data_IF_958372766561
#
_entry.id   IF_958372766561
#
_cell.length_a   1.000
_cell.length_b   1.000
_cell.length_c   1.000
_cell.angle_alpha   90.00
_cell.angle_beta   90.00
_cell.angle_gamma   90.00
#
_symmetry.space_group_name_H-M   'P 1'
#
loop_
_entity.id
_entity.type
_entity.pdbx_description
1 polymer ?
#
# COMPACT_ATOMS: atom_id res chain seq x y z
N UNK A 1 -4.56 6.22 15.11
CA UNK A 1 -5.73 6.32 14.60
C UNK A 1 -5.46 6.60 12.83
N UNK A 2 -6.80 6.02 12.51
CA UNK A 2 -6.19 6.37 10.23
C UNK A 2 -6.82 7.89 10.71
N UNK A 3 -5.93 8.52 9.46
CA UNK A 3 -6.38 9.56 9.03
C UNK A 3 -7.24 9.23 7.52
N UNK A 4 -8.00 10.07 7.25
CA UNK A 4 -8.85 10.21 5.99
C UNK A 4 -8.14 11.73 5.32
N UNK A 5 -7.59 11.44 4.38
CA UNK A 5 -6.77 12.67 3.53
C UNK A 5 -7.55 12.48 2.59
N UNK A 6 -8.61 13.82 2.47
CA UNK A 6 -9.20 14.56 1.04
C UNK A 6 -9.20 13.91 -0.30
N UNK A 7 -8.12 13.95 -0.96
CA UNK A 7 -7.49 13.79 -1.98
C UNK A 7 -7.77 12.55 -2.26
N UNK A 8 -7.10 10.85 -1.38
CA UNK A 8 -7.82 9.59 -1.44
C UNK A 8 -9.29 9.43 -1.23
N UNK A 9 -10.07 10.04 0.13
CA UNK A 9 -11.49 9.92 -0.08
C UNK A 9 -12.19 10.06 -1.26
N UNK A 10 -11.37 11.28 -1.91
CA UNK A 10 -11.87 11.92 -3.20
C UNK A 10 -11.91 10.60 -4.37
N UNK A 11 -11.00 10.37 -4.55
CA UNK A 11 -10.82 8.74 -5.89
C UNK A 11 -11.72 7.92 -5.09
N UNK A 12 -11.66 7.17 -3.92
CA UNK A 12 -12.29 6.15 -3.61
C UNK A 12 -13.93 6.59 -3.76
N UNK A 13 -14.75 7.50 -3.59
CA UNK A 13 -15.63 8.02 -3.65
C UNK A 13 -16.69 8.07 -4.89
N UNK A 14 -14.95 8.48 -6.07
CA UNK A 14 -15.20 8.36 -7.44
C UNK A 14 -15.48 6.82 -8.08
N UNK A 15 -15.22 6.30 -7.03
CA UNK A 15 -15.33 4.73 -7.61
C UNK A 15 -14.09 3.92 -8.14
N UNK A 16 -13.38 4.12 -7.26
CA UNK A 16 -11.67 3.19 -7.68
C UNK A 16 -11.25 2.82 -6.64
N UNK A 17 -10.35 1.64 -6.66
CA UNK A 17 -10.63 0.93 -5.53
C UNK A 17 -9.10 0.71 -4.82
N UNK A 18 -8.91 1.57 -3.81
CA UNK A 18 -7.57 1.43 -3.46
C UNK A 18 -6.79 -0.32 -3.15
N UNK A 19 -6.29 -0.70 -4.07
CA UNK A 19 -5.66 -1.95 -4.25
C UNK A 19 -4.86 -2.60 -2.55
N UNK A 20 -4.33 -1.85 -2.32
CA UNK A 20 -3.76 -2.40 -0.94
C UNK A 20 -4.67 -2.79 -0.07
N UNK A 21 -5.36 -1.61 0.01
CA UNK A 21 -6.22 -1.30 1.20
C UNK A 21 -7.55 -2.57 1.13
N UNK A 22 -8.32 -2.99 0.09
CA UNK A 22 -8.65 -4.35 -0.59
C UNK A 22 -8.14 -5.51 -0.49
N UNK A 23 -6.73 -5.40 -0.24
CA UNK A 23 -6.23 -7.13 -0.30
C UNK A 23 -6.30 -7.16 1.54
N UNK A 24 -5.88 -6.12 2.48
CA UNK A 24 -5.89 -6.08 3.48
C UNK A 24 -6.67 -4.87 4.82
N UNK A 25 -8.15 -5.26 4.42
CA UNK A 25 -8.74 -3.86 4.82
C UNK A 25 -8.69 -3.25 6.36
N UNK A 26 -7.65 -4.52 7.35
CA UNK A 26 -7.66 -3.85 8.58
C UNK A 26 -6.49 -2.95 8.94
N UNK A 27 -6.50 -1.48 8.96
CA UNK A 27 -5.27 -0.57 8.94
C UNK A 27 -4.63 -0.76 10.18
N UNK A 28 -5.27 -1.40 11.32
CA UNK A 28 -4.14 -1.44 12.34
C UNK A 28 -3.05 -2.62 12.04
N UNK A 29 -3.70 -3.57 11.81
CA UNK A 29 -2.88 -5.24 11.29
C UNK A 29 -1.92 -4.89 10.09
N UNK A 30 -2.08 -4.21 9.24
CA UNK A 30 -1.65 -3.66 8.21
C UNK A 30 -1.85 -2.39 7.56
N UNK A 31 -0.83 -1.98 8.14
CA UNK A 31 -0.76 0.03 8.22
C UNK A 31 -0.53 0.41 6.60
N UNK A 32 0.78 -0.50 6.34
CA UNK A 32 1.29 -0.10 4.81
C UNK A 32 1.59 0.79 4.41
N UNK A 33 2.25 0.95 5.58
CA UNK A 33 3.58 2.18 5.69
C UNK A 33 4.54 2.40 4.34
N UNK A 34 4.67 3.35 3.92
CA UNK A 34 5.41 3.34 2.26
C UNK A 34 6.43 4.92 2.84
N UNK A 35 6.15 5.55 3.65
CA UNK A 35 7.09 6.77 4.29
C UNK A 35 7.19 6.26 5.75
N UNK A 36 8.41 6.42 6.13
CA UNK A 36 9.80 6.12 5.37
C UNK A 36 10.66 5.09 6.23
N UNK A 37 11.79 4.53 5.22
CA UNK A 37 12.52 3.27 5.74
C UNK A 37 14.00 3.96 6.13
N UNK A 38 14.02 5.39 6.07
CA UNK A 38 15.39 5.67 6.79
C UNK A 38 15.37 6.14 7.93
N UNK A 39 14.25 5.88 8.66
CA UNK A 39 14.52 5.50 10.54
C UNK A 39 14.13 4.13 10.80
N UNK A 40 14.46 4.24 12.03
CA UNK A 40 14.52 2.67 12.46
C UNK A 40 12.98 2.55 12.88
N UNK A 41 12.37 0.98 13.02
CA UNK A 41 11.25 0.98 12.65
C UNK A 41 10.88 1.11 14.58
N UNK A 42 12.04 1.00 15.21
CA UNK A 42 11.29 1.67 16.49
C UNK A 42 11.51 2.83 17.19
N UNK A 43 11.67 3.72 16.17
CA UNK A 43 12.09 5.30 16.49
C UNK A 43 10.71 6.11 16.51
N UNK A 44 10.29 5.95 17.67
CA UNK A 44 8.80 6.86 18.28
C UNK A 44 8.83 7.62 18.49
N UNK A 45 9.41 8.92 17.52
CA UNK A 45 9.18 10.08 16.70
C UNK A 45 8.97 10.58 15.53
N UNK A 46 9.60 8.86 14.69
CA UNK A 46 9.10 9.26 13.74
C UNK A 46 7.57 9.28 13.17
N UNK A 47 7.30 9.56 11.91
CA UNK A 47 5.90 9.44 11.54
C UNK A 47 6.15 8.14 10.42
N UNK A 48 4.97 7.37 10.63
CA UNK A 48 4.93 6.10 9.22
C UNK A 48 3.67 6.90 8.83
N UNK A 49 3.76 6.82 7.72
CA UNK A 49 2.36 7.45 6.74
C UNK A 49 2.06 6.33 5.80
N UNK A 50 1.40 6.13 5.26
CA UNK A 50 0.84 5.32 4.06
C UNK A 50 0.80 6.80 2.99
N UNK A 51 1.45 6.99 2.23
CA UNK A 51 1.69 8.11 1.24
C UNK A 51 1.20 7.84 -0.43
N UNK A 52 1.64 6.37 -0.60
CA UNK A 52 1.85 6.03 -2.07
C UNK A 52 1.11 4.73 -1.96
N UNK A 53 0.14 4.80 -3.35
CA UNK A 53 -1.53 3.95 -3.34
C UNK A 53 -1.21 3.31 -4.90
N UNK A 54 -1.94 2.57 -5.11
CA UNK A 54 -2.17 2.11 -6.47
C UNK A 54 -3.84 2.05 -6.61
N UNK A 55 -4.34 2.96 -7.02
CA UNK A 55 -5.91 2.83 -7.57
C UNK A 55 -6.17 2.33 -8.64
N UNK A 56 -7.25 1.48 -8.94
CA UNK A 56 -7.82 0.77 -10.32
C UNK A 56 -9.16 0.76 -10.27
N UNK A 57 -9.43 1.36 -11.75
CA UNK A 57 -11.60 0.52 -11.65
C UNK A 57 -11.55 -0.82 -11.62
N UNK A 58 -10.85 -1.42 -11.36
CA UNK A 58 -11.22 -2.76 -11.42
C UNK A 58 -11.69 -3.81 -10.76
N UNK A 59 -12.57 -4.88 -10.64
CA UNK A 59 -13.53 -5.43 -9.41
C UNK A 59 -12.51 -5.88 -8.33
N UNK A 60 -12.63 -5.65 -7.53
CA UNK A 60 -11.93 -5.92 -5.92
C UNK A 60 -11.65 -7.81 -5.86
N UNK A 61 -12.49 -8.63 -7.05
CA UNK A 61 -12.12 -10.13 -6.83
C UNK A 61 -10.74 -9.78 -7.69
N UNK A 62 -10.41 -9.02 -8.78
CA UNK A 62 -9.31 -9.29 -9.44
C UNK A 62 -7.77 -9.30 -9.08
N UNK A 63 -7.75 -8.42 -7.36
CA UNK A 63 -6.94 -8.77 -6.89
C UNK A 63 -6.66 -9.90 -6.19
N UNK A 64 -4.93 -10.24 -7.14
CA UNK A 64 -4.62 -11.88 -6.03
C UNK A 64 -3.84 -11.27 -4.91
N UNK A 65 -3.00 -10.38 -5.14
CA UNK A 65 -2.19 -10.46 -3.58
C UNK A 65 -1.61 -8.83 -3.90
N UNK A 66 -1.64 -8.46 -2.64
CA UNK A 66 -0.89 -7.25 -2.68
C UNK A 66 0.20 -6.69 -1.64
N UNK A 67 1.53 -6.25 -1.61
CA UNK A 67 2.72 -6.38 -0.65
C UNK A 67 3.34 -5.18 -0.42
N UNK A 68 3.78 -4.54 0.39
CA UNK A 68 5.02 -3.33 0.57
C UNK A 68 6.26 -4.38 0.74
N UNK A 69 7.00 -3.17 -0.41
CA UNK A 69 8.31 -3.82 -0.91
C UNK A 69 9.57 -2.48 0.03
N UNK A 70 10.26 -2.83 0.56
CA UNK A 70 10.67 -2.21 1.64
C UNK A 70 12.07 -2.88 2.08
N UNK A 71 12.75 -1.94 3.16
CA UNK A 71 13.74 -2.59 3.77
C UNK A 71 13.77 -3.22 4.75
N UNK A 72 13.06 -3.32 5.46
CA UNK A 72 12.39 -4.29 6.81
C UNK A 72 11.40 -5.21 6.45
N UNK A 73 11.77 -6.24 7.30
CA UNK A 73 10.38 -7.15 7.29
C UNK A 73 9.52 -6.36 8.64
N UNK A 74 9.91 -5.53 9.32
CA UNK A 74 8.95 -5.11 10.24
C UNK A 74 7.70 -4.29 9.58
N UNK A 75 7.98 -3.85 8.31
CA UNK A 75 7.33 -3.05 7.11
C UNK A 75 7.03 -3.30 6.22
N UNK A 76 7.68 -4.24 5.56
CA UNK A 76 7.31 -5.03 4.41
C UNK A 76 7.39 -5.99 4.30
N UNK A 77 6.68 -6.61 3.58
CA UNK A 77 6.34 -8.32 2.77
C UNK A 77 7.98 -8.56 2.02
N UNK A 78 7.99 -7.70 1.23
CA UNK A 78 9.53 -8.14 0.27
C UNK A 78 10.23 -7.18 0.74
N UNK A 79 11.85 -7.55 0.83
CA UNK A 79 12.88 -7.25 1.38
C UNK A 79 14.13 -6.78 0.24
N UNK A 80 14.34 -5.73 0.33
CA UNK A 80 15.51 -5.58 -1.16
C UNK A 80 16.47 -4.56 0.12
N UNK A 81 17.83 -5.04 -0.29
CA UNK A 81 19.12 -4.49 0.44
C UNK A 81 20.22 -4.06 -0.51
N UNK A 82 20.98 -3.50 -0.51
CA UNK A 82 19.96 -2.10 0.34
C UNK A 82 19.04 -1.68 -0.97
N UNK A 83 18.09 -0.71 0.38
CA UNK A 83 16.92 0.20 -0.32
C UNK A 83 17.35 1.35 -0.72
N UNK A 84 16.76 1.62 -2.08
CA UNK A 84 17.87 3.17 -2.76
C UNK A 84 17.12 4.39 -2.62
N UNK A 85 15.73 4.38 -1.82
CA UNK A 85 14.81 6.05 -1.92
C UNK A 85 14.26 5.66 -0.40
N UNK A 86 13.75 7.13 0.03
CA UNK A 86 12.91 7.50 1.21
C UNK A 86 11.82 6.98 1.14
N UNK A 87 10.89 6.34 0.08
CA UNK A 87 9.67 5.91 0.30
C UNK A 87 9.87 4.30 0.30
N UNK A 88 8.96 3.45 0.74
CA UNK A 88 9.08 2.02 0.50
C UNK A 88 8.07 1.90 -0.67
N UNK A 89 8.07 0.70 -1.64
CA UNK A 89 6.81 0.85 -2.67
C UNK A 89 5.53 -0.15 -2.41
N UNK A 90 4.72 0.11 -3.26
CA UNK A 90 3.42 -0.58 -2.89
C UNK A 90 3.04 -1.55 -4.24
N UNK A 91 3.04 -2.95 -4.35
CA UNK A 91 2.39 -3.64 -5.34
C UNK A 91 1.13 -4.37 -4.86
N UNK A 92 0.53 -4.27 -6.04
CA UNK A 92 -0.87 -5.05 -6.24
C UNK A 92 -1.30 -5.73 -7.53
N UNK A 93 -0.73 -7.06 -7.30
CA UNK A 93 -1.06 -7.91 -8.30
C UNK A 93 -2.39 -8.36 -8.89
N UNK A 94 -2.87 -8.30 -9.80
CA UNK A 94 -4.46 -8.11 -10.68
C UNK A 94 -4.33 -9.01 -11.56
N UNK A 95 -5.10 -10.01 -11.44
CA UNK A 95 -5.24 -11.26 -12.55
C UNK A 95 -6.99 -10.81 -13.26
N UNK A 96 -6.50 -10.29 -14.77
CA UNK A 96 -7.34 -9.48 -15.62
C UNK A 96 -8.40 -10.88 -15.69
N UNK A 97 -9.60 -10.53 -16.73
CA UNK A 97 -10.52 -11.39 -17.46
C UNK A 97 -9.88 -11.50 -18.63
N UNK A 98 -10.16 -12.91 -19.35
CA UNK A 98 -9.75 -12.93 -20.52
C UNK A 98 -10.33 -11.59 -21.77
N UNK A 99 -9.60 -11.29 -22.48
CA UNK A 99 -10.38 -10.25 -23.22
C UNK A 99 -11.66 -11.12 -23.99
N UNK A 100 -12.52 -10.67 -24.32
CA UNK A 100 -13.56 -10.68 -24.92
C UNK A 100 -13.59 -10.42 -26.60
N UNK A 101 -13.73 -11.03 -27.90
CA UNK A 101 -13.54 -11.17 -28.61
C UNK A 101 -15.61 -10.44 -29.38
#
# INVERSE_FOLDING_TARGET
IPVAYPTTRSIVAAGMLDGYRSAFPDPVKHPGWTWTPTTLPSDLKDRHDRIDYVFSNLPSKTIQQAAVVGESKAHAKVVVKPWPTDHRAVVVEYRLPPEQE
#
